data_IF_587479692662
#
_entry.id   IF_587479692662
#
_cell.length_a   1.000
_cell.length_b   1.000
_cell.length_c   1.000
_cell.angle_alpha   90.00
_cell.angle_beta   90.00
_cell.angle_gamma   90.00
#
_symmetry.space_group_name_H-M   'P 1'
#
loop_
_entity.id
_entity.type
_entity.pdbx_description
1 polymer ?
#
# COMPACT_ATOMS: atom_id res chain seq x y z
N UNK A 1 -0.97 -26.93 11.79
CA UNK A 1 -1.56 -25.90 10.53
C UNK A 1 -0.93 -24.57 10.86
N UNK A 2 -0.19 -24.45 9.61
CA UNK A 2 -0.21 -22.65 10.10
C UNK A 2 -1.22 -21.73 9.89
N UNK A 3 -1.63 -21.04 10.97
CA UNK A 3 -2.43 -19.81 10.63
C UNK A 3 -2.34 -18.86 9.92
N UNK A 4 -3.02 -18.85 8.71
CA UNK A 4 -2.98 -17.72 7.94
C UNK A 4 -2.82 -16.40 8.47
N UNK A 5 -2.09 -15.42 8.19
CA UNK A 5 -2.43 -13.80 8.35
C UNK A 5 -3.54 -13.31 8.24
N UNK A 6 -4.15 -12.46 8.76
CA UNK A 6 -5.00 -11.50 8.72
C UNK A 6 -5.06 -9.84 9.75
N UNK A 7 -5.74 -9.24 8.59
CA UNK A 7 -5.76 -7.84 9.09
C UNK A 7 -6.18 -7.98 10.22
N UNK A 8 -5.49 -6.80 11.10
CA UNK A 8 -6.10 -6.12 12.02
C UNK A 8 -6.24 -4.91 12.47
N UNK A 9 -7.29 -4.24 13.21
CA UNK A 9 -7.26 -2.54 13.59
C UNK A 9 -6.26 -2.48 14.72
N UNK A 10 -5.50 -1.87 14.58
CA UNK A 10 -5.17 -2.01 15.97
C UNK A 10 -5.64 -0.08 16.51
N UNK A 11 -6.35 0.67 17.41
CA UNK A 11 -6.96 2.13 17.91
C UNK A 11 -5.16 2.54 18.56
N UNK A 12 -4.84 3.93 18.27
CA UNK A 12 -3.81 4.09 18.78
C UNK A 12 -4.16 5.61 19.70
N UNK A 13 -3.52 6.65 20.46
CA UNK A 13 -3.68 8.20 19.96
C UNK A 13 -3.57 8.62 19.09
N UNK A 14 -4.41 9.99 19.10
CA UNK A 14 -4.28 10.42 17.65
C UNK A 14 -2.72 11.12 17.69
N UNK A 15 -2.26 10.86 16.08
CA UNK A 15 -1.14 11.86 16.42
C UNK A 15 0.37 10.34 16.48
N UNK A 16 -0.02 9.68 16.91
CA UNK A 16 0.78 8.26 17.42
C UNK A 16 0.39 7.42 16.02
N UNK A 17 -0.24 7.32 15.39
CA UNK A 17 0.31 6.43 13.91
C UNK A 17 1.12 6.23 13.23
N UNK A 18 1.87 7.29 12.95
CA UNK A 18 3.58 7.32 12.29
C UNK A 18 4.74 6.03 13.36
N UNK A 19 4.64 7.07 14.63
CA UNK A 19 5.45 6.39 15.31
C UNK A 19 4.83 4.86 16.06
N UNK A 20 3.93 3.95 15.91
CA UNK A 20 3.45 3.14 15.86
C UNK A 20 3.94 2.17 15.41
N UNK A 21 3.83 2.92 13.91
CA UNK A 21 4.25 2.02 12.69
C UNK A 21 5.48 1.98 12.89
N UNK A 22 6.66 3.14 13.25
CA UNK A 22 7.55 2.65 12.84
C UNK A 22 8.41 1.71 14.31
N UNK A 23 7.78 1.43 15.08
CA UNK A 23 8.47 0.90 16.53
C UNK A 23 8.15 -0.42 16.27
N UNK A 24 6.67 -0.91 15.57
CA UNK A 24 6.50 -2.04 15.74
C UNK A 24 7.20 -2.29 14.26
N UNK A 25 7.90 -1.41 13.49
CA UNK A 25 8.35 -2.39 11.94
C UNK A 25 10.29 -2.30 12.83
N UNK A 26 10.41 -1.64 13.42
CA UNK A 26 11.56 -2.17 14.34
C UNK A 26 11.87 -2.94 15.11
N UNK A 27 10.97 -3.49 16.14
CA UNK A 27 10.85 -5.08 16.86
C UNK A 27 10.54 -5.79 15.76
N UNK A 28 9.91 -5.95 14.69
CA UNK A 28 9.82 -7.02 13.83
C UNK A 28 11.57 -7.23 13.32
N UNK A 29 11.86 -5.90 13.22
CA UNK A 29 13.41 -6.49 12.72
C UNK A 29 14.21 -6.96 13.30
N UNK A 30 14.32 -6.00 14.72
CA UNK A 30 15.40 -6.75 16.10
C UNK A 30 14.71 -7.89 16.65
N UNK A 31 13.79 -8.20 16.60
CA UNK A 31 12.92 -9.66 17.47
C UNK A 31 12.91 -10.69 16.12
N UNK A 32 13.29 -10.17 14.87
CA UNK A 32 12.80 -11.31 13.58
C UNK A 32 11.30 -12.14 13.84
N UNK A 33 10.26 -11.09 13.72
CA UNK A 33 8.96 -11.45 13.91
C UNK A 33 8.32 -11.30 12.29
N UNK A 34 9.33 -11.64 11.26
CA UNK A 34 9.19 -11.36 10.25
C UNK A 34 7.45 -12.46 9.65
N UNK A 35 8.04 -13.85 10.05
CA UNK A 35 6.95 -14.56 10.29
C UNK A 35 5.47 -14.66 11.25
N UNK A 36 5.73 -13.78 11.98
CA UNK A 36 4.55 -13.57 12.57
C UNK A 36 3.19 -11.88 12.48
N UNK A 37 4.13 -11.04 12.41
CA UNK A 37 3.98 -9.76 11.55
C UNK A 37 4.60 -9.07 10.53
N UNK A 38 3.12 -9.59 9.11
CA UNK A 38 3.81 -8.99 8.26
C UNK A 38 4.37 -8.05 7.73
N UNK A 39 3.02 -6.93 7.56
CA UNK A 39 2.49 -5.42 7.45
C UNK A 39 2.02 -4.48 8.30
N UNK A 40 2.88 -3.15 8.58
CA UNK A 40 2.03 -2.29 8.86
C UNK A 40 1.98 -1.26 8.36
N UNK A 41 0.25 -0.90 8.26
CA UNK A 41 -0.01 0.29 7.47
C UNK A 41 -0.86 1.35 7.50
N UNK A 42 -0.94 2.35 7.55
CA UNK A 42 -1.93 3.53 7.69
C UNK A 42 -2.54 3.70 6.51
N UNK A 43 -3.53 3.49 6.53
CA UNK A 43 -4.69 4.33 5.18
C UNK A 43 -4.86 5.43 4.92
N UNK A 44 -3.86 5.72 4.41
CA UNK A 44 -3.91 7.10 3.55
C UNK A 44 -4.52 7.18 1.85
N UNK A 45 -5.55 8.63 2.38
CA UNK A 45 -5.81 8.81 0.66
C UNK A 45 -5.50 10.26 0.38
N UNK A 46 -5.18 10.44 -0.91
CA UNK A 46 -4.81 11.69 -1.71
C UNK A 46 -5.76 12.41 -1.91
N UNK A 47 -5.20 14.15 -1.57
CA UNK A 47 -6.95 14.79 -1.41
C UNK A 47 -6.42 15.77 -2.17
N UNK A 48 -7.00 16.33 -3.41
CA UNK A 48 -6.93 17.56 -4.37
C UNK A 48 -7.94 18.46 -3.48
N UNK A 49 -6.96 19.75 -3.24
CA UNK A 49 -7.81 20.92 -2.63
C UNK A 49 -7.72 21.97 -3.91
N UNK A 50 -8.61 22.74 -4.02
CA UNK A 50 -8.43 24.06 -4.94
C UNK A 50 -8.16 25.06 -4.34
N UNK A 51 -7.02 25.86 -4.10
CA UNK A 51 -6.53 26.90 -3.11
C UNK A 51 -6.52 28.40 -3.93
N UNK A 52 -6.46 29.33 -3.55
CA UNK A 52 -5.87 31.01 -4.09
C UNK A 52 -4.87 30.39 -4.90
N UNK A 53 -3.87 30.09 -4.64
CA UNK A 53 -2.91 29.46 -4.99
C UNK A 53 -2.40 28.26 -6.39
N UNK A 54 -3.99 27.71 -6.66
CA UNK A 54 -3.78 26.59 -7.34
C UNK A 54 -4.01 25.48 -6.88
N UNK A 55 -4.17 24.50 -7.54
CA UNK A 55 -4.82 23.43 -7.05
C UNK A 55 -3.97 22.67 -5.98
N UNK A 56 -3.72 22.01 -4.82
CA UNK A 56 -3.16 21.20 -3.68
C UNK A 56 -3.03 20.29 -3.52
N UNK A 57 -2.31 19.24 -3.70
CA UNK A 57 -2.61 17.90 -3.12
C UNK A 57 -2.05 17.53 -1.97
N UNK A 58 -2.52 16.73 -1.21
CA UNK A 58 -1.71 16.21 0.06
C UNK A 58 -2.36 14.65 0.51
N UNK A 59 -1.84 13.94 1.54
CA UNK A 59 -1.77 12.64 1.92
C UNK A 59 -2.91 12.89 2.96
N UNK A 60 -3.72 12.40 3.62
CA UNK A 60 -4.77 12.66 4.75
C UNK A 60 -4.77 11.14 4.89
N UNK A 61 -5.13 11.00 6.34
CA UNK A 61 -4.98 9.22 7.19
C UNK A 61 -6.81 9.50 6.73
N UNK A 62 -7.22 8.34 6.37
CA UNK A 62 -8.45 7.93 6.08
C UNK A 62 -8.96 7.61 7.19
N UNK A 63 -8.24 6.59 8.19
CA UNK A 63 -8.65 6.50 9.75
C UNK A 63 -7.62 7.02 10.74
N UNK A 64 -8.04 8.37 11.02
CA UNK A 64 -7.39 9.01 12.44
C UNK A 64 -6.96 8.39 13.27
N UNK A 65 -6.01 7.93 14.12
CA UNK A 65 -5.80 7.03 15.41
C UNK A 65 -6.44 5.47 15.14
N UNK A 66 -6.27 5.26 13.56
CA UNK A 66 -5.78 3.55 13.90
C UNK A 66 -4.59 3.30 12.52
N UNK A 67 -4.21 1.99 12.92
CA UNK A 67 -3.36 1.50 12.68
C UNK A 67 -3.72 -0.45 12.36
N UNK A 68 -3.41 -0.67 10.27
CA UNK A 68 -3.93 -2.09 10.31
C UNK A 68 -2.12 -2.66 10.56
N UNK A 69 -2.71 -3.72 10.84
CA UNK A 69 -1.25 -4.63 10.80
C UNK A 69 -1.97 -6.01 10.12
N UNK A 70 -1.29 -6.69 9.36
CA UNK A 70 -1.47 -8.04 8.85
C UNK A 70 -0.27 -8.99 9.56
N UNK A 71 -0.83 -9.61 10.59
CA UNK A 71 -0.23 -10.95 11.56
C UNK A 71 -1.18 -12.03 11.30
N UNK A 72 -0.08 -13.21 12.24
CA UNK A 72 -0.62 -14.53 12.27
C UNK A 72 -0.59 -13.67 14.20
N UNK A 73 -2.46 -13.99 14.28
CA UNK A 73 -2.52 -14.07 16.02
C UNK A 73 -1.92 -15.31 16.70
N UNK A 74 -1.12 -14.74 17.56
CA UNK A 74 -0.53 -15.11 18.93
C UNK A 74 -0.27 -14.67 20.05
N UNK A 75 -0.13 -15.39 21.11
CA UNK A 75 -0.19 -14.43 22.27
C UNK A 75 0.99 -13.53 22.40
N UNK A 76 2.18 -13.73 21.40
CA UNK A 76 3.41 -13.00 21.75
C UNK A 76 3.09 -12.07 21.02
N UNK A 77 2.55 -12.07 19.67
CA UNK A 77 2.46 -10.99 18.52
C UNK A 77 1.38 -10.16 19.12
N UNK A 78 0.40 -10.69 19.86
CA UNK A 78 -0.77 -9.54 20.27
C UNK A 78 -0.22 -8.96 21.77
N UNK A 79 1.12 -9.81 22.28
CA UNK A 79 1.03 -9.08 23.38
C UNK A 79 2.52 -7.53 22.94
N UNK A 80 3.12 -8.31 22.02
CA UNK A 80 3.70 -7.09 21.73
C UNK A 80 3.66 -5.61 20.94
N UNK A 81 2.60 -6.10 20.16
CA UNK A 81 1.80 -5.03 19.51
C UNK A 81 0.81 -4.10 20.96
N UNK A 82 0.06 -5.03 21.55
CA UNK A 82 -0.48 -4.22 22.52
C UNK A 82 0.36 -3.57 23.33
N UNK A 83 1.70 -3.39 23.87
CA UNK A 83 2.32 -2.54 24.75
C UNK A 83 3.54 -1.71 24.12
N UNK A 84 2.97 -1.30 22.59
CA UNK A 84 3.77 -0.16 21.96
C UNK A 84 2.98 0.69 22.74
N UNK A 85 4.31 1.81 22.78
CA UNK A 85 3.97 3.10 22.87
C UNK A 85 2.76 4.00 21.87
N UNK A 86 1.85 4.35 22.42
CA UNK A 86 0.70 4.97 21.91
C UNK A 86 -0.31 4.31 21.14
N UNK A 87 -0.50 2.65 21.30
CA UNK A 87 -1.40 1.98 21.00
C UNK A 87 -2.23 2.18 22.25
N UNK A 88 -3.26 2.23 22.00
CA UNK A 88 -4.57 1.78 23.52
C UNK A 88 -5.19 0.56 23.38
N UNK A 89 -5.22 -0.46 22.04
CA UNK A 89 -5.66 -1.56 21.95
C UNK A 89 -5.79 -1.74 20.57
N UNK A 90 -6.72 -3.35 20.77
CA UNK A 90 -7.12 -3.69 19.08
C UNK A 90 -8.37 -3.42 19.27
N UNK A 91 -8.68 -3.08 17.84
CA UNK A 91 -10.28 -2.86 17.77
C UNK A 91 -11.27 -4.34 17.98
N UNK A 92 -12.16 -4.13 18.37
CA UNK A 92 -12.86 -5.54 18.43
C UNK A 92 -13.22 -5.94 19.79
N UNK A 93 -13.28 -7.30 20.86
CA UNK A 93 -13.29 -7.86 22.13
C UNK A 93 -11.96 -7.61 22.60
N UNK A 94 -12.17 -7.01 23.65
CA UNK A 94 -10.54 -6.77 24.69
C UNK A 94 -10.13 -8.08 24.82
N UNK A 95 -10.45 -9.19 24.83
CA UNK A 95 -9.52 -10.80 25.17
C UNK A 95 -9.05 -11.49 23.73
N UNK A 96 -9.73 -11.15 22.40
CA UNK A 96 -9.64 -11.23 21.21
C UNK A 96 -10.12 -10.29 20.09
N UNK A 97 -8.50 -9.67 19.48
CA UNK A 97 -9.14 -9.15 18.07
C UNK A 97 -9.82 -9.70 17.13
N UNK A 98 -10.39 -8.67 16.62
CA UNK A 98 -11.63 -9.21 15.49
C UNK A 98 -10.49 -9.27 14.21
N UNK A 99 -10.63 -10.12 13.47
CA UNK A 99 -9.73 -9.70 12.08
C UNK A 99 -10.59 -9.04 11.21
N UNK A 100 -10.15 -8.26 10.00
CA UNK A 100 -10.71 -7.52 9.18
C UNK A 100 -11.43 -9.05 8.08
N UNK A 101 -12.30 -8.59 8.01
CA UNK A 101 -13.34 -9.77 6.01
C UNK A 101 -12.29 -9.34 5.59
N UNK A 102 -12.36 -10.22 4.63
CA UNK A 102 -11.61 -9.73 3.15
C UNK A 102 -12.81 -8.83 2.29
N UNK A 103 -13.72 -8.38 2.91
CA UNK A 103 -14.55 -7.33 1.78
C UNK A 103 -14.05 -5.96 2.09
N UNK A 104 -14.11 -5.79 3.91
CA UNK A 104 -13.60 -4.93 4.61
C UNK A 104 -12.01 -4.52 4.43
N UNK A 105 -10.97 -5.49 3.74
CA UNK A 105 -9.82 -5.48 3.60
C UNK A 105 -9.84 -4.65 1.84
N UNK A 106 -11.10 -5.19 0.76
CA UNK A 106 -10.69 -4.53 -0.18
C UNK A 106 -11.36 -3.44 -0.43
N UNK A 107 -12.48 -3.07 0.33
CA UNK A 107 -12.28 -1.63 0.54
C UNK A 107 -11.85 -0.24 1.36
N UNK A 108 -10.40 -0.81 1.97
CA UNK A 108 -9.68 0.03 2.76
C UNK A 108 -8.36 -0.58 1.44
N UNK A 109 -8.36 -0.87 0.53
CA UNK A 109 -7.14 -1.29 -0.41
C UNK A 109 -5.93 -1.35 -0.06
N UNK A 110 -5.71 -1.53 0.89
CA UNK A 110 -4.47 -2.02 1.84
C UNK A 110 -3.68 -3.08 1.19
N UNK A 111 -4.04 -4.57 0.72
CA UNK A 111 -3.84 -5.30 -0.17
C UNK A 111 -3.63 -4.74 -1.33
N UNK A 112 -3.96 -4.17 -2.35
CA UNK A 112 -3.86 -3.55 -3.54
C UNK A 112 -2.59 -2.73 -3.53
N UNK A 113 -1.97 -2.16 -2.51
CA UNK A 113 -0.70 -1.29 -2.84
C UNK A 113 0.46 -2.48 -2.73
N UNK A 114 0.24 -3.60 -1.82
CA UNK A 114 1.12 -4.67 -2.50
C UNK A 114 1.39 -5.87 -3.31
N UNK A 115 -0.48 -5.60 -3.84
CA UNK A 115 -0.10 -6.63 -5.28
C UNK A 115 -0.15 -5.74 -6.48
N UNK A 116 0.31 -4.96 -6.58
CA UNK A 116 0.43 -4.78 -7.85
C UNK A 116 0.92 -5.43 -8.92
N UNK A 117 0.00 -6.15 -9.28
CA UNK A 117 0.01 -7.29 -10.39
C UNK A 117 -0.27 -6.42 -11.46
N UNK A 118 0.77 -6.16 -12.17
CA UNK A 118 0.24 -5.51 -13.55
C UNK A 118 0.40 -6.57 -14.49
N UNK A 119 -0.66 -6.98 -15.13
CA UNK A 119 -0.98 -7.88 -16.40
C UNK A 119 0.07 -7.95 -17.36
N UNK A 120 0.79 -7.11 -17.41
CA UNK A 120 1.88 -7.47 -18.23
C UNK A 120 3.75 -7.39 -18.33
N UNK A 121 4.36 -7.78 -18.47
CA UNK A 121 5.70 -7.92 -18.12
C UNK A 121 6.66 -6.87 -19.26
N UNK A 122 8.06 -7.03 -18.44
CA UNK A 122 9.10 -6.36 -19.67
C UNK A 122 9.04 -6.85 -20.75
N UNK A 123 9.38 -6.25 -22.03
CA UNK A 123 9.19 -7.24 -23.72
C UNK A 123 7.75 -7.28 -24.18
N UNK A 124 6.48 -6.77 -22.84
CA UNK A 124 4.72 -6.76 -23.57
C UNK A 124 4.99 -5.64 -24.36
N UNK A 125 4.40 -5.80 -25.70
CA UNK A 125 3.51 -4.50 -25.75
C UNK A 125 2.48 -3.88 -24.83
N UNK A 126 2.15 -2.70 -25.08
CA UNK A 126 1.14 -2.07 -24.28
C UNK A 126 0.65 -0.89 -24.44
N UNK A 127 -0.33 -0.77 -24.17
CA UNK A 127 -1.28 0.35 -25.11
C UNK A 127 -1.31 1.38 -23.87
N UNK A 128 -1.01 2.55 -23.97
CA UNK A 128 -0.85 3.64 -23.13
C UNK A 128 -2.34 4.61 -23.07
N UNK A 129 -2.75 4.15 -22.08
CA UNK A 129 -4.70 4.61 -22.01
C UNK A 129 -4.51 5.85 -21.76
N UNK A 130 -3.75 6.68 -20.49
CA UNK A 130 -4.21 8.06 -19.93
C UNK A 130 -2.66 8.74 -20.08
N UNK A 131 -2.78 10.05 -20.13
CA UNK A 131 -1.74 10.82 -20.37
C UNK A 131 -1.51 11.49 -21.88
N UNK A 132 -0.13 11.96 -22.09
CA UNK A 132 -0.15 13.00 -23.19
C UNK A 132 0.17 12.19 -24.33
N UNK A 133 0.53 10.77 -24.09
CA UNK A 133 0.60 9.52 -25.04
C UNK A 133 -0.48 8.85 -25.04
N UNK A 134 -1.73 8.89 -24.94
CA UNK A 134 -2.66 8.33 -24.62
C UNK A 134 -3.30 7.96 -26.28
N UNK A 135 -3.49 6.38 -26.50
CA UNK A 135 -4.23 5.83 -27.62
C UNK A 135 -2.52 5.51 -28.56
N UNK A 136 -1.48 5.35 -27.81
CA UNK A 136 0.10 5.14 -28.59
C UNK A 136 0.36 3.54 -27.87
N UNK A 137 0.41 3.04 -28.66
CA UNK A 137 1.66 1.63 -28.32
C UNK A 137 3.15 1.55 -28.09
N UNK A 138 3.22 0.79 -26.89
CA UNK A 138 4.71 0.81 -26.60
C UNK A 138 5.33 -0.13 -26.00
N UNK A 139 6.50 -1.00 -26.36
CA UNK A 139 7.61 -1.71 -25.67
C UNK A 139 7.24 -1.69 -24.16
N UNK A 140 7.24 -2.19 -22.97
CA UNK A 140 7.76 -2.39 -22.18
C UNK A 140 9.41 -2.34 -21.99
N UNK A 141 10.28 -1.34 -21.26
CA UNK A 141 11.45 -1.61 -21.05
C UNK A 141 11.66 -2.20 -19.80
N UNK A 142 11.31 -1.21 -18.81
CA UNK A 142 11.47 -1.77 -17.57
C UNK A 142 10.17 -1.56 -16.23
N UNK A 143 9.50 -2.12 -15.52
CA UNK A 143 8.97 -2.01 -14.23
C UNK A 143 9.18 -1.28 -12.84
N UNK A 144 8.94 -0.36 -12.30
CA UNK A 144 9.17 -0.42 -11.33
C UNK A 144 8.16 -0.62 -10.08
N UNK A 145 7.79 -1.18 -9.29
CA UNK A 145 6.88 -1.81 -8.58
C UNK A 145 6.72 -1.10 -7.41
N UNK A 146 8.34 -0.56 -7.11
CA UNK A 146 8.33 0.09 -5.93
C UNK A 146 8.03 1.77 -5.81
N UNK A 147 8.02 2.39 -7.12
CA UNK A 147 8.02 3.98 -7.52
C UNK A 147 6.50 3.87 -8.34
N UNK A 148 5.87 2.57 -8.45
CA UNK A 148 4.36 2.70 -9.43
C UNK A 148 4.66 3.09 -10.75
N UNK A 149 5.88 2.71 -11.07
CA UNK A 149 5.85 3.73 -12.67
C UNK A 149 6.73 2.46 -13.71
N UNK A 150 6.02 2.82 -14.99
CA UNK A 150 6.92 1.60 -16.07
C UNK A 150 7.52 2.45 -16.35
N UNK A 151 8.33 2.43 -17.43
CA UNK A 151 9.16 2.69 -18.43
C UNK A 151 8.73 1.96 -19.96
N UNK A 152 8.64 2.78 -20.69
CA UNK A 152 7.62 2.12 -22.31
C UNK A 152 8.20 2.47 -23.40
N UNK A 153 8.66 2.14 -24.06
CA UNK A 153 9.57 2.66 -25.43
C UNK A 153 8.25 2.59 -26.36
N UNK A 154 8.48 3.96 -26.84
CA UNK A 154 7.16 4.32 -27.90
C UNK A 154 8.08 5.54 -28.81
N UNK A 155 7.43 4.39 -30.27
CA UNK A 155 8.03 5.02 -31.81
C UNK A 155 6.92 6.60 -31.82
N UNK A 156 7.53 7.42 -32.01
CA UNK A 156 6.92 8.65 -32.30
C UNK A 156 7.77 9.58 -33.55
N UNK A 157 6.94 9.65 -34.52
CA UNK A 157 7.61 10.73 -35.87
C UNK A 157 8.57 9.65 -36.44
N UNK A 158 8.67 8.85 -36.49
CA UNK A 158 10.13 7.97 -36.74
C UNK A 158 11.41 7.41 -36.01
N UNK A 159 10.83 7.97 -35.03
CA UNK A 159 11.60 8.13 -33.50
C UNK A 159 11.65 7.61 -32.40
N UNK A 160 12.27 6.63 -31.71
CA UNK A 160 11.83 5.51 -30.28
C UNK A 160 12.01 6.58 -29.20
N UNK A 161 10.89 6.73 -28.47
CA UNK A 161 11.40 7.67 -27.29
C UNK A 161 11.20 6.79 -25.94
N UNK A 162 11.90 6.92 -25.17
CA UNK A 162 11.19 5.96 -23.58
C UNK A 162 10.45 6.84 -22.40
N UNK A 163 9.16 6.55 -22.72
CA UNK A 163 8.60 7.63 -21.48
C UNK A 163 8.13 6.73 -20.00
N UNK A 164 8.13 7.68 -19.18
CA UNK A 164 7.47 6.93 -17.83
C UNK A 164 6.50 7.41 -17.76
N UNK A 165 5.63 5.99 -17.06
CA UNK A 165 4.11 6.41 -17.27
C UNK A 165 4.16 5.47 -15.73
N UNK A 166 2.54 6.08 -14.87
CA UNK A 166 2.10 5.05 -14.16
C UNK A 166 1.72 3.96 -14.56
N UNK A 167 2.03 2.99 -13.33
CA UNK A 167 1.53 1.10 -13.84
C UNK A 167 0.32 1.34 -14.33
N UNK A 168 -0.57 1.90 -13.94
CA UNK A 168 -2.51 2.38 -14.37
C UNK A 168 -2.57 2.82 -15.54
N UNK A 169 -1.65 3.26 -16.39
CA UNK A 169 -1.26 4.56 -17.41
C UNK A 169 -1.11 3.26 -19.10
N UNK A 170 -1.20 1.92 -18.31
CA UNK A 170 -0.36 1.25 -19.45
C UNK A 170 -1.15 0.13 -19.41
N UNK A 171 -2.11 -0.72 -20.57
CA UNK A 171 -2.82 -1.85 -20.58
C UNK A 171 -2.31 -2.85 -21.68
N UNK A 172 -1.94 -4.00 -20.92
CA UNK A 172 -1.75 -4.93 -22.41
C UNK A 172 -2.40 -5.49 -23.37
N UNK A 173 -1.61 -5.27 -24.79
CA UNK A 173 -2.67 -5.83 -25.96
C UNK A 173 -3.07 -6.98 -25.83
#
# INVERSE_FOLDING_TARGET
MAEAAKWYVVHTYSGYENTVKATIEKTIETRHLEDLIHIVSIPMETVTEITDNGPKTYDRKVFPGYVLIKMIMSDEAWYIVKNVRGVTGFVGSTSKPIPLSEEEVAKLGVEAEHELTVDYAEGDNVEITGGPLEGFVGLVESIDLQKQKVRVKVSMFGRETSAELDLNQAKPL
#
